data_IF_015661280664
#
_entry.id   IF_015661280664
#
_cell.length_a   1.000
_cell.length_b   1.000
_cell.length_c   1.000
_cell.angle_alpha   90.00
_cell.angle_beta   90.00
_cell.angle_gamma   90.00
#
_symmetry.space_group_name_H-M   'P 1'
#
loop_
_entity.id
_entity.type
_entity.pdbx_description
1 polymer ?
#
# COMPACT_ATOMS: atom_id res chain seq x y z
N UNK A 1 3.44 -14.30 3.66
CA UNK A 1 3.74 -15.90 3.79
C UNK A 1 5.29 -15.78 3.16
N UNK A 2 6.13 -15.68 3.47
CA UNK A 2 7.74 -15.44 2.80
C UNK A 2 7.90 -16.68 2.04
N UNK A 3 8.29 -17.07 0.72
CA UNK A 3 9.11 -17.55 -0.14
C UNK A 3 10.35 -17.86 0.82
N UNK A 4 10.76 -19.16 1.41
CA UNK A 4 11.88 -19.48 1.92
C UNK A 4 12.96 -19.34 0.48
N UNK A 5 13.42 -18.43 0.50
CA UNK A 5 15.05 -18.02 -0.21
C UNK A 5 15.85 -19.50 -0.28
N UNK A 6 15.69 -19.92 0.60
CA UNK A 6 16.84 -21.41 0.92
C UNK A 6 16.58 -22.38 -0.12
N UNK A 7 14.86 -22.45 -0.46
CA UNK A 7 14.79 -23.54 -1.07
C UNK A 7 14.86 -23.40 -2.49
N UNK A 8 14.80 -22.12 -2.68
CA UNK A 8 15.10 -21.61 -3.92
C UNK A 8 16.42 -21.83 -4.71
N UNK A 9 17.62 -21.28 -3.46
CA UNK A 9 19.18 -21.68 -3.97
C UNK A 9 19.15 -23.35 -3.82
N UNK A 10 19.09 -23.97 -3.19
CA UNK A 10 18.98 -25.77 -3.25
C UNK A 10 18.25 -26.00 -4.55
N UNK A 11 17.21 -25.56 -4.92
CA UNK A 11 16.61 -26.10 -6.45
C UNK A 11 17.76 -25.65 -7.74
N UNK A 12 18.10 -24.24 -7.72
CA UNK A 12 19.08 -23.80 -8.38
C UNK A 12 20.53 -24.66 -8.46
N UNK A 13 21.58 -25.29 -7.27
CA UNK A 13 22.29 -25.57 -7.17
C UNK A 13 21.80 -27.08 -7.51
N UNK A 14 21.25 -27.80 -7.25
CA UNK A 14 21.19 -28.99 -7.83
C UNK A 14 21.07 -29.36 -8.91
N UNK A 15 19.84 -28.59 -9.72
CA UNK A 15 19.93 -28.54 -11.30
C UNK A 15 21.04 -27.91 -12.18
N UNK A 16 21.93 -27.35 -11.51
CA UNK A 16 23.44 -27.10 -12.14
C UNK A 16 23.97 -28.48 -12.05
N UNK A 17 24.07 -29.05 -10.91
CA UNK A 17 24.99 -30.28 -10.79
C UNK A 17 24.50 -32.10 -11.29
N UNK A 18 22.88 -31.90 -11.60
CA UNK A 18 22.66 -33.20 -12.59
C UNK A 18 22.38 -33.29 -14.03
N UNK A 19 23.07 -32.03 -14.52
CA UNK A 19 23.13 -31.65 -16.16
C UNK A 19 24.54 -32.55 -16.81
N UNK A 20 25.31 -32.90 -15.56
CA UNK A 20 26.42 -34.04 -16.05
C UNK A 20 26.50 -35.26 -15.74
N UNK A 21 25.95 -36.18 -15.09
CA UNK A 21 25.68 -37.29 -14.31
C UNK A 21 24.75 -38.17 -14.47
N UNK A 22 23.94 -37.84 -15.16
CA UNK A 22 22.09 -38.07 -14.96
C UNK A 22 22.06 -39.06 -16.79
N UNK A 23 21.52 -40.28 -16.48
CA UNK A 23 20.97 -40.97 -17.78
C UNK A 23 19.29 -39.63 -18.17
N UNK A 24 18.64 -39.92 -19.33
CA UNK A 24 17.72 -39.62 -19.74
C UNK A 24 16.27 -39.84 -18.86
N UNK A 25 16.07 -40.81 -18.24
CA UNK A 25 15.38 -41.27 -17.37
C UNK A 25 15.33 -41.06 -16.04
N UNK A 26 16.21 -40.95 -15.56
CA UNK A 26 17.05 -40.44 -14.31
C UNK A 26 16.26 -38.53 -14.24
N UNK A 27 17.03 -38.13 -14.61
CA UNK A 27 16.63 -36.41 -15.22
C UNK A 27 15.04 -36.15 -15.26
N UNK A 28 14.08 -37.12 -16.31
CA UNK A 28 12.84 -37.21 -16.27
C UNK A 28 11.82 -37.25 -15.50
N UNK A 29 12.53 -38.30 -14.05
CA UNK A 29 11.45 -38.77 -13.13
C UNK A 29 12.16 -37.52 -11.84
N UNK A 30 13.28 -37.01 -11.88
CA UNK A 30 13.89 -35.97 -10.85
C UNK A 30 12.75 -35.07 -11.22
N UNK A 31 12.70 -34.52 -12.36
CA UNK A 31 11.89 -33.13 -12.61
C UNK A 31 10.64 -33.49 -12.32
N UNK A 32 9.97 -34.78 -12.43
CA UNK A 32 8.30 -34.93 -12.35
C UNK A 32 8.28 -34.83 -10.68
N UNK A 33 9.32 -35.45 -9.63
CA UNK A 33 9.23 -35.49 -8.61
C UNK A 33 9.37 -33.70 -8.13
N UNK A 34 9.97 -32.56 -8.45
CA UNK A 34 10.12 -31.47 -8.43
C UNK A 34 8.49 -30.72 -8.60
N UNK A 35 8.08 -31.21 -9.93
CA UNK A 35 6.74 -30.56 -9.97
C UNK A 35 5.59 -30.95 -8.88
N UNK A 36 5.73 -32.71 -8.90
CA UNK A 36 5.08 -32.73 -7.71
C UNK A 36 4.65 -32.02 -6.56
N UNK A 37 6.21 -31.79 -6.22
CA UNK A 37 6.43 -31.18 -4.45
C UNK A 37 5.90 -29.71 -4.62
N UNK A 38 6.23 -28.66 -6.06
CA UNK A 38 5.85 -27.73 -5.83
C UNK A 38 4.01 -27.25 -5.93
N UNK A 39 3.51 -28.45 -6.95
CA UNK A 39 2.04 -28.84 -6.85
C UNK A 39 1.32 -29.20 -5.72
N UNK A 40 2.19 -29.93 -4.85
CA UNK A 40 1.65 -30.08 -3.39
C UNK A 40 2.02 -29.54 -2.10
N UNK A 41 2.56 -28.07 -2.51
CA UNK A 41 2.74 -27.15 -1.76
C UNK A 41 1.97 -25.72 -1.93
N UNK A 42 1.50 -25.80 -3.35
CA UNK A 42 -0.01 -24.44 -3.89
C UNK A 42 -1.49 -25.21 -3.60
N UNK A 43 -2.08 -23.84 -3.10
CA UNK A 43 -3.59 -23.67 -2.91
C UNK A 43 -3.92 -23.77 -4.80
N UNK A 44 -5.09 -24.89 -4.53
CA UNK A 44 -5.89 -25.16 -6.36
C UNK A 44 -5.95 -23.83 -7.01
N UNK A 45 -6.03 -22.67 -7.09
CA UNK A 45 -5.93 -21.79 -7.68
C UNK A 45 -4.94 -21.44 -8.63
N UNK A 46 -3.85 -21.95 -8.57
CA UNK A 46 -2.09 -21.50 -9.13
C UNK A 46 -1.70 -22.71 -9.80
N UNK A 47 -2.57 -24.30 -9.76
CA UNK A 47 -2.41 -24.95 -10.40
C UNK A 47 -2.19 -25.05 -11.82
N UNK A 48 -3.07 -24.47 -12.54
CA UNK A 48 -2.51 -24.17 -14.01
C UNK A 48 -1.68 -23.72 -14.83
N UNK A 49 -0.77 -22.94 -13.78
CA UNK A 49 0.43 -22.00 -14.18
C UNK A 49 1.46 -23.01 -14.01
N UNK A 50 1.41 -24.04 -12.93
CA UNK A 50 2.57 -25.13 -12.86
C UNK A 50 1.75 -26.11 -14.09
N UNK A 51 1.04 -26.82 -14.20
CA UNK A 51 0.26 -27.64 -15.11
C UNK A 51 0.72 -27.76 -16.47
N UNK A 52 1.09 -25.90 -17.10
CA UNK A 52 1.40 -25.65 -18.05
C UNK A 52 3.06 -25.23 -18.79
N UNK A 53 3.78 -25.67 -17.64
CA UNK A 53 5.57 -25.63 -17.40
C UNK A 53 5.56 -27.04 -18.08
N UNK A 54 7.27 -26.43 -19.01
CA UNK A 54 7.89 -28.19 -19.62
C UNK A 54 8.78 -28.33 -18.69
N UNK A 55 9.23 -27.96 -17.29
CA UNK A 55 10.00 -28.58 -16.33
C UNK A 55 10.09 -27.82 -15.26
N UNK A 56 10.29 -28.21 -14.21
CA UNK A 56 10.13 -27.15 -12.50
C UNK A 56 11.15 -26.41 -12.45
N UNK A 57 11.80 -26.03 -13.57
CA UNK A 57 12.59 -24.39 -13.36
C UNK A 57 11.28 -23.44 -14.74
N UNK A 58 10.76 -24.35 -15.44
CA UNK A 58 10.15 -23.14 -15.64
C UNK A 58 8.35 -23.02 -15.36
N UNK A 59 8.24 -24.02 -14.49
CA UNK A 59 7.58 -23.72 -13.39
C UNK A 59 7.34 -22.90 -12.66
N UNK A 60 9.08 -22.87 -11.55
CA UNK A 60 9.29 -21.92 -10.95
C UNK A 60 9.08 -20.61 -11.01
N UNK A 61 9.88 -20.32 -12.77
CA UNK A 61 10.05 -18.67 -13.42
C UNK A 61 8.46 -18.30 -13.84
N UNK A 62 7.66 -18.93 -14.19
CA UNK A 62 6.25 -18.84 -14.07
C UNK A 62 5.25 -18.22 -12.84
N UNK A 63 5.42 -18.96 -11.73
CA UNK A 63 5.23 -18.78 -10.37
C UNK A 63 5.86 -17.76 -9.65
N UNK A 64 7.28 -17.38 -10.10
CA UNK A 64 7.61 -16.24 -9.69
C UNK A 64 6.93 -14.94 -10.17
N UNK A 65 7.47 -15.18 -11.89
CA UNK A 65 6.85 -13.95 -12.68
C UNK A 65 5.43 -13.52 -12.58
N UNK A 66 4.45 -14.32 -12.02
CA UNK A 66 3.35 -14.23 -11.78
C UNK A 66 2.91 -13.47 -10.46
N UNK A 67 3.68 -14.09 -9.47
CA UNK A 67 3.43 -13.68 -7.79
C UNK A 67 4.31 -11.98 -8.30
N UNK A 68 5.57 -12.03 -8.70
CA UNK A 68 6.20 -10.93 -8.73
C UNK A 68 5.44 -9.63 -9.72
N UNK A 69 4.45 -9.75 -10.99
CA UNK A 69 3.45 -9.22 -11.76
C UNK A 69 2.30 -8.98 -10.76
N UNK A 70 1.95 -10.13 -10.25
CA UNK A 70 0.82 -9.58 -8.89
C UNK A 70 1.19 -8.49 -7.92
N UNK A 71 2.08 -8.36 -7.09
CA UNK A 71 3.38 -7.46 -6.43
C UNK A 71 3.71 -5.78 -7.09
N UNK A 72 4.02 -6.28 -8.43
CA UNK A 72 3.99 -4.93 -8.92
C UNK A 72 2.55 -4.08 -8.96
N UNK A 73 1.93 -5.14 -9.76
CA UNK A 73 0.53 -4.19 -9.82
C UNK A 73 -0.25 -3.46 -8.51
N UNK A 74 -0.06 -4.72 -7.21
CA UNK A 74 -0.35 -3.75 -6.08
C UNK A 74 0.35 -2.77 -5.83
N UNK A 75 1.83 -2.96 -5.49
CA UNK A 75 2.51 -1.61 -5.14
C UNK A 75 2.00 -0.50 -6.25
N UNK A 76 1.74 -0.51 -7.23
CA UNK A 76 1.52 0.30 -8.44
C UNK A 76 -0.04 1.09 -7.75
N UNK A 77 -0.60 0.14 -7.83
CA UNK A 77 -2.41 0.89 -7.38
C UNK A 77 -1.87 1.09 -5.88
N UNK A 78 -1.29 0.89 -5.31
CA UNK A 78 -1.56 1.34 -3.44
C UNK A 78 -0.59 2.67 -3.92
N UNK A 79 0.12 2.99 -4.46
CA UNK A 79 1.53 4.49 -4.82
C UNK A 79 0.42 5.09 -5.57
N UNK A 80 -0.50 4.76 -6.67
CA UNK A 80 -1.40 5.73 -7.30
C UNK A 80 -1.94 5.75 -6.51
N UNK A 81 -2.80 5.38 -5.57
CA UNK A 81 -4.08 5.84 -4.44
C UNK A 81 -3.27 6.55 -3.12
N UNK A 82 -1.90 6.36 -2.83
CA UNK A 82 -1.51 7.16 -1.70
C UNK A 82 -1.47 8.36 -2.71
N UNK A 83 -0.81 8.82 -3.74
CA UNK A 83 -0.19 10.46 -4.13
C UNK A 83 -1.53 10.71 -4.83
N UNK A 84 -2.59 10.44 -5.07
CA UNK A 84 -3.86 10.79 -5.63
C UNK A 84 -4.96 11.27 -4.57
N UNK A 85 -4.95 10.37 -3.30
CA UNK A 85 -5.75 10.94 -2.20
C UNK A 85 -6.17 12.25 -1.92
N UNK A 86 -7.30 13.02 -2.18
CA UNK A 86 -7.69 14.31 -2.04
C UNK A 86 -8.71 13.83 -0.77
N UNK A 87 -8.29 14.91 0.10
CA UNK A 87 -9.39 15.41 1.54
C UNK A 87 -10.56 15.43 0.38
N UNK A 88 -11.94 15.65 0.69
CA UNK A 88 -13.32 16.27 0.56
C UNK A 88 -13.24 17.46 1.48
N UNK A 89 -14.51 18.49 0.49
CA UNK A 89 -14.70 19.09 1.38
C UNK A 89 -15.85 19.04 2.31
N UNK A 90 -16.14 18.98 3.64
CA UNK A 90 -16.44 18.29 4.70
C UNK A 90 -16.05 16.69 5.68
N UNK A 91 -15.06 16.64 4.84
CA UNK A 91 -14.02 15.67 5.62
C UNK A 91 -13.44 15.52 7.16
N UNK A 92 -13.85 14.79 7.70
CA UNK A 92 -13.07 14.34 9.37
C UNK A 92 -11.56 14.54 8.97
N UNK A 93 -11.18 15.70 9.53
CA UNK A 93 -9.52 15.15 9.37
C UNK A 93 -8.83 14.55 9.96
N UNK A 94 -9.48 14.14 11.46
CA UNK A 94 -8.79 12.58 11.83
C UNK A 94 -9.10 11.68 10.89
N UNK A 95 -10.28 11.19 10.12
CA UNK A 95 -10.43 10.21 9.53
C UNK A 95 -9.54 9.95 8.32
N UNK A 96 -9.36 11.69 7.55
CA UNK A 96 -8.45 11.45 6.81
C UNK A 96 -7.47 11.28 7.08
N UNK A 97 -6.71 11.65 8.30
CA UNK A 97 -5.29 11.65 8.77
C UNK A 97 -5.18 9.73 8.69
N UNK A 98 -6.36 9.25 9.35
CA UNK A 98 -5.64 7.43 9.28
C UNK A 98 -6.11 7.16 7.92
N UNK A 99 -6.82 7.74 7.15
CA UNK A 99 -6.68 6.76 5.69
C UNK A 99 -4.89 7.04 5.17
N UNK A 100 -4.32 8.01 5.18
CA UNK A 100 -3.30 8.51 4.93
C UNK A 100 -2.51 7.38 5.31
N UNK A 101 -2.37 7.40 6.71
CA UNK A 101 -1.62 6.44 8.09
C UNK A 101 -1.44 4.74 7.03
N UNK A 102 -2.62 4.44 6.66
CA UNK A 102 -3.38 2.83 6.63
C UNK A 102 -2.86 3.07 5.01
N UNK A 103 -2.61 3.70 3.57
CA UNK A 103 -2.17 3.40 2.93
C UNK A 103 -0.29 3.41 3.08
N UNK A 104 0.12 4.25 4.12
CA UNK A 104 1.18 3.79 4.25
C UNK A 104 1.90 2.27 5.00
N UNK A 105 0.88 1.64 5.81
CA UNK A 105 1.02 0.87 6.46
C UNK A 105 0.62 -0.09 4.83
N UNK A 106 0.02 -0.11 4.31
CA UNK A 106 -0.77 -1.37 3.37
C UNK A 106 0.83 -1.15 2.21
N UNK A 107 1.52 -0.40 2.25
CA UNK A 107 2.42 -0.36 1.16
C UNK A 107 3.97 -0.65 1.66
N UNK A 108 4.07 -0.28 3.23
CA UNK A 108 4.72 -1.25 3.95
C UNK A 108 4.81 -2.75 3.36
N UNK A 109 3.40 -3.39 3.86
CA UNK A 109 3.04 -4.35 4.03
C UNK A 109 3.59 -5.03 2.88
N UNK A 110 3.42 -4.34 1.44
CA UNK A 110 3.73 -5.18 0.50
C UNK A 110 5.19 -4.64 0.01
N UNK A 111 6.10 -4.26 0.88
CA UNK A 111 7.72 -4.19 1.15
C UNK A 111 8.40 -3.09 0.05
N UNK A 112 7.61 -1.97 0.20
CA UNK A 112 7.31 -0.61 -0.88
C UNK A 112 7.49 0.81 0.32
N UNK A 113 7.94 0.97 1.36
CA UNK A 113 7.55 1.59 2.61
C UNK A 113 7.91 3.32 1.90
N UNK A 114 7.11 4.25 2.54
CA UNK A 114 6.65 5.12 2.36
C UNK A 114 8.01 5.93 3.23
N UNK A 115 8.53 7.37 2.78
CA UNK A 115 9.53 8.14 3.69
C UNK A 115 8.57 8.67 4.76
N UNK A 116 9.09 8.86 5.89
CA UNK A 116 8.73 10.37 6.53
C UNK A 116 8.29 11.46 5.92
N UNK A 117 9.29 11.95 5.11
CA UNK A 117 9.26 12.91 4.27
C UNK A 117 8.62 12.83 3.00
N UNK A 118 7.99 12.04 2.20
CA UNK A 118 6.80 11.76 1.25
C UNK A 118 5.47 11.36 2.19
N UNK A 119 5.24 11.04 3.64
CA UNK A 119 4.02 10.87 4.17
C UNK A 119 4.05 12.90 4.27
N UNK A 120 4.61 13.39 4.86
CA UNK A 120 4.58 14.95 5.29
C UNK A 120 3.88 15.58 3.83
N UNK A 121 4.29 15.40 2.98
CA UNK A 121 4.62 15.97 1.98
C UNK A 121 3.11 15.89 0.79
N UNK A 122 2.43 14.20 0.90
CA UNK A 122 1.51 13.49 0.62
C UNK A 122 0.53 14.70 1.26
N UNK A 123 0.36 14.39 2.52
CA UNK A 123 -0.62 14.90 3.69
C UNK A 123 -0.91 16.35 3.38
N UNK A 124 0.08 17.33 3.10
CA UNK A 124 -0.06 18.53 2.73
C UNK A 124 -0.55 18.59 1.91
N UNK A 125 0.00 18.27 0.63
CA UNK A 125 -0.57 18.61 -0.39
C UNK A 125 -2.30 18.23 -0.89
N UNK A 126 -2.47 16.81 0.13
CA UNK A 126 -3.74 16.84 -0.18
C UNK A 126 -4.98 16.96 0.16
N UNK A 127 -4.59 17.93 1.44
CA UNK A 127 -5.67 18.66 2.57
C UNK A 127 -6.54 19.78 1.18
N UNK A 128 -7.57 19.65 1.78
CA UNK A 128 -8.63 20.80 0.92
C UNK A 128 -8.18 22.22 1.12
N UNK A 129 -9.06 23.17 0.03
CA UNK A 129 -8.76 24.56 -0.10
C UNK A 129 -8.91 24.67 1.61
N UNK A 130 -10.10 24.30 2.26
CA UNK A 130 -10.21 24.90 3.65
C UNK A 130 -8.78 24.95 4.48
N UNK A 131 -7.72 24.35 4.43
CA UNK A 131 -6.30 24.45 5.09
C UNK A 131 -5.37 24.91 4.32
N UNK A 132 -5.67 25.57 3.47
CA UNK A 132 -4.47 26.13 2.54
C UNK A 132 -3.95 27.67 3.17
N UNK A 133 -4.37 28.44 4.01
CA UNK A 133 -3.52 29.17 5.09
C UNK A 133 -2.45 28.33 6.21
N UNK A 134 -3.21 27.49 6.82
CA UNK A 134 -2.47 26.39 7.41
C UNK A 134 -1.49 25.70 6.39
N UNK A 135 -1.84 25.83 6.05
CA UNK A 135 -0.34 24.84 4.74
C UNK A 135 0.88 25.83 4.39
N UNK A 136 0.46 26.99 4.03
CA UNK A 136 0.92 28.07 3.95
C UNK A 136 2.17 28.20 5.47
N UNK A 137 1.43 28.14 6.41
CA UNK A 137 2.21 28.59 7.86
C UNK A 137 3.18 27.56 8.46
N UNK A 138 2.55 26.78 7.44
CA UNK A 138 3.34 25.14 8.04
C UNK A 138 4.94 25.24 7.12
N UNK A 139 4.57 25.12 6.05
CA UNK A 139 5.66 24.80 4.72
C UNK A 139 6.79 26.60 5.21
N UNK A 140 6.08 27.49 5.72
CA UNK A 140 7.23 28.20 6.28
C UNK A 140 7.61 28.01 6.87
N UNK A 141 7.99 26.67 7.76
CA UNK A 141 8.36 26.52 8.75
C UNK A 141 9.47 25.14 8.18
N UNK A 142 9.73 24.42 7.40
CA UNK A 142 10.25 23.48 6.53
C UNK A 142 11.16 22.94 7.15
N UNK A 143 11.94 23.64 8.01
CA UNK A 143 12.93 23.31 8.74
C UNK A 143 12.53 22.32 9.72
N UNK A 144 11.67 21.73 10.07
CA UNK A 144 10.75 21.25 11.55
C UNK A 144 9.95 20.51 11.11
N UNK A 145 9.06 19.81 10.08
CA UNK A 145 8.07 19.49 9.51
C UNK A 145 7.84 18.13 10.24
N UNK A 146 7.19 17.79 11.20
CA UNK A 146 7.20 16.12 11.47
C UNK A 146 5.30 15.81 11.46
N UNK A 147 5.68 14.14 11.10
CA UNK A 147 4.28 14.03 10.82
C UNK A 147 3.17 14.70 12.17
N UNK A 148 3.72 14.59 13.38
CA UNK A 148 2.98 14.49 14.32
C UNK A 148 2.35 16.23 14.92
N UNK A 149 3.82 17.06 14.03
CA UNK A 149 3.47 18.33 13.99
C UNK A 149 2.29 18.75 12.89
N UNK A 150 2.20 18.23 11.36
CA UNK A 150 1.24 18.62 10.45
C UNK A 150 -0.15 18.15 10.68
N UNK A 151 0.18 17.22 11.95
CA UNK A 151 -1.59 16.02 12.24
C UNK A 151 -2.08 16.74 13.78
N UNK A 152 -1.51 17.60 14.47
CA UNK A 152 -1.95 17.86 15.58
C UNK A 152 -2.58 19.60 15.63
N UNK A 153 -2.18 20.32 13.94
CA UNK A 153 -3.03 21.53 13.48
C UNK A 153 -3.63 21.28 13.15
N UNK A 154 -4.42 20.79 11.89
CA UNK A 154 -5.67 20.99 11.83
C UNK A 154 -6.91 20.42 12.43
N UNK A 155 -6.49 19.11 13.59
CA UNK A 155 -6.73 18.74 14.56
C UNK A 155 -7.54 20.03 15.50
N UNK A 156 -7.09 20.72 15.67
CA UNK A 156 -6.69 21.87 17.18
C UNK A 156 -7.54 22.49 15.92
N UNK A 157 -7.46 23.18 14.87
CA UNK A 157 -8.27 24.23 14.07
C UNK A 157 -9.77 23.52 13.75
N UNK A 158 -9.96 22.45 13.66
CA UNK A 158 -11.27 21.34 12.79
C UNK A 158 -12.13 22.10 14.48
N UNK A 159 -11.55 21.56 15.63
CA UNK A 159 -12.53 21.98 16.96
C UNK A 159 -12.54 23.51 16.62
N UNK A 160 -12.01 23.83 16.62
CA UNK A 160 -12.17 26.00 16.25
C UNK A 160 -13.78 26.10 15.55
N UNK A 161 -13.13 25.43 14.15
CA UNK A 161 -14.63 25.47 13.19
C UNK A 161 -15.56 25.12 13.46
N UNK A 162 -15.71 23.94 14.06
CA UNK A 162 -16.93 23.02 14.77
C UNK A 162 -17.46 24.07 15.64
N UNK A 163 -16.63 24.44 16.50
CA UNK A 163 -17.15 25.24 17.74
C UNK A 163 -17.70 26.51 17.27
N UNK A 164 -17.07 27.25 16.11
CA UNK A 164 -18.08 28.70 15.67
C UNK A 164 -18.91 28.46 14.76
N UNK A 165 -18.97 27.27 14.26
CA UNK A 165 -20.39 26.96 13.53
C UNK A 165 -21.35 26.56 14.17
N UNK A 166 -21.49 25.70 15.48
CA UNK A 166 -22.45 25.21 16.20
C UNK A 166 -22.79 27.17 17.55
N UNK A 167 -21.76 27.99 17.27
CA UNK A 167 -21.85 29.00 18.18
C UNK A 167 -23.13 29.86 17.45
N UNK A 168 -22.33 30.05 15.49
CA UNK A 168 -23.48 30.97 14.81
C UNK A 168 -24.65 29.99 14.39
N UNK A 169 -24.79 28.52 14.48
CA UNK A 169 -26.17 28.29 13.86
C UNK A 169 -27.10 28.37 15.29
N UNK A 170 -26.42 28.41 16.35
CA UNK A 170 -27.47 28.57 18.00
C UNK A 170 -28.12 30.46 17.89
N UNK A 171 -26.89 31.04 17.62
CA UNK A 171 -27.43 32.34 17.83
C UNK A 171 -28.78 32.89 16.95
N UNK A 172 -28.06 31.79 15.57
CA UNK A 172 -29.36 32.21 14.21
C UNK A 172 -30.45 31.68 14.72
N UNK A 173 -30.47 31.05 15.44
CA UNK A 173 -31.65 30.33 15.93
C UNK A 173 -32.68 30.90 17.12
N UNK A 174 -31.85 31.50 17.87
CA UNK A 174 -32.19 32.49 19.21
C UNK A 174 -32.50 34.07 18.77
N UNK A 175 -31.64 34.06 17.70
CA UNK A 175 -32.57 35.38 16.91
C UNK A 175 -33.77 35.13 15.81
N UNK A 176 -35.11 35.08 16.54
CA UNK A 176 -36.20 34.58 15.68
C UNK A 176 -36.08 36.15 15.08
N UNK A 177 -35.83 36.36 13.65
CA UNK A 177 -35.86 37.23 13.13
C UNK A 177 -37.32 37.22 12.34
N UNK A 178 -38.32 38.04 12.97
CA UNK A 178 -39.88 37.89 11.90
C UNK A 178 -40.09 38.42 10.02
N UNK A 179 -40.40 37.04 10.22
CA UNK A 179 -40.74 37.42 8.78
C UNK A 179 -41.16 38.41 7.85
N UNK A 180 -41.17 39.57 7.35
CA UNK A 180 -41.09 40.78 7.04
C UNK A 180 -42.15 40.28 5.78
N UNK A 181 -43.27 41.54 6.08
CA UNK A 181 -44.78 41.21 5.22
C UNK A 181 -44.27 41.34 3.53
#
# INVERSE_FOLDING_TARGET
MGIDVSAADWLRSQAGALRYHAGPNDVQEEVSQGLAIISLAMEDLQLPLVRSAKDAFDAWSRLEGHFEKKSLANKLFLRRRFFTTMMAEGDGVLEYINKIKTLAEQLDAVGAPVSADDLVITYLASLNESYQFLITALESRADSLTWELVTARPQHEDLKRKGRVLVTTVVNKDIGLPSVP
#
